data_IF_333982428703
#
_entry.id   IF_333982428703
#
_cell.length_a   1.000
_cell.length_b   1.000
_cell.length_c   1.000
_cell.angle_alpha   90.00
_cell.angle_beta   90.00
_cell.angle_gamma   90.00
#
_symmetry.space_group_name_H-M   'P 1'
#
loop_
_entity.id
_entity.type
_entity.pdbx_description
1 polymer ?
#
# COMPACT_ATOMS: atom_id res chain seq x y z
N UNK A 1 4.79 13.15 2.75
CA UNK A 1 5.01 12.06 3.37
C UNK A 1 6.01 11.47 3.31
N UNK A 2 6.63 12.00 1.53
CA UNK A 2 7.93 10.91 1.51
C UNK A 2 9.02 11.79 2.63
N UNK A 3 9.16 13.03 2.00
CA UNK A 3 9.83 13.88 3.35
C UNK A 3 10.20 13.69 4.63
N UNK A 4 9.06 13.30 4.85
CA UNK A 4 8.32 12.32 6.76
C UNK A 4 9.57 11.08 7.08
N UNK A 5 9.83 10.48 6.08
CA UNK A 5 10.42 9.36 6.56
C UNK A 5 9.47 8.38 7.70
N UNK A 6 8.11 8.38 6.74
CA UNK A 6 7.74 6.79 7.14
C UNK A 6 8.06 5.43 7.70
N UNK A 7 8.29 4.80 7.94
CA UNK A 7 8.64 3.36 8.12
C UNK A 7 7.31 2.82 7.83
N UNK A 8 7.69 1.89 6.66
CA UNK A 8 6.94 0.84 6.71
C UNK A 8 7.08 -0.47 7.22
N UNK A 9 6.19 -1.02 7.76
CA UNK A 9 6.57 -2.33 8.37
C UNK A 9 5.66 -3.64 7.65
N UNK A 10 5.61 -5.10 7.53
CA UNK A 10 5.54 -6.02 6.62
C UNK A 10 5.65 -6.99 7.34
N UNK A 11 4.20 -7.56 8.14
CA UNK A 11 3.86 -8.67 8.32
C UNK A 11 2.90 -9.69 7.88
N UNK A 12 3.46 -11.24 7.30
CA UNK A 12 2.73 -11.95 7.58
C UNK A 12 1.30 -12.47 8.93
N UNK A 13 0.58 -12.62 8.71
CA UNK A 13 -0.53 -12.15 10.00
C UNK A 13 -2.19 -13.69 9.29
N UNK A 14 -2.81 -13.71 10.41
CA UNK A 14 -4.13 -15.07 9.97
C UNK A 14 -4.44 -13.94 9.55
N UNK A 15 -6.15 -13.98 8.56
CA UNK A 15 -7.17 -13.35 7.96
C UNK A 15 -7.41 -12.24 9.03
N UNK A 16 -7.82 -12.88 10.23
CA UNK A 16 -8.47 -12.21 11.52
C UNK A 16 -7.82 -10.74 11.94
N UNK A 17 -6.49 -11.22 11.99
CA UNK A 17 -5.54 -9.70 12.86
C UNK A 17 -5.17 -8.91 11.13
N UNK A 18 -4.85 -9.78 10.30
CA UNK A 18 -4.86 -9.02 8.94
C UNK A 18 -5.94 -8.02 8.69
N UNK A 19 -6.97 -8.14 8.84
CA UNK A 19 -8.33 -7.36 8.58
C UNK A 19 -8.25 -6.63 9.48
N UNK A 20 -7.87 -6.50 10.98
CA UNK A 20 -8.01 -5.46 11.72
C UNK A 20 -7.07 -4.45 11.57
N UNK A 21 -5.92 -4.53 10.62
CA UNK A 21 -4.83 -3.65 9.94
C UNK A 21 -5.45 -3.02 9.01
N UNK A 22 -6.12 -3.47 7.95
CA UNK A 22 -7.23 -3.40 7.02
C UNK A 22 -8.19 -2.57 7.03
N UNK A 23 -8.43 -1.85 8.29
CA UNK A 23 -9.95 -0.76 8.74
C UNK A 23 -11.17 -2.13 8.79
N UNK A 24 -10.64 -3.34 8.88
CA UNK A 24 -11.59 -4.88 9.46
C UNK A 24 -12.22 -5.30 8.11
N UNK A 25 -11.68 -4.89 7.00
CA UNK A 25 -12.54 -5.65 5.92
C UNK A 25 -11.16 -5.94 4.59
N UNK A 26 -10.30 -7.30 4.37
CA UNK A 26 -10.11 -7.71 3.47
C UNK A 26 -10.53 -7.68 2.12
N UNK A 27 -10.12 -7.86 0.86
CA UNK A 27 -10.54 -7.69 -0.58
C UNK A 27 -11.15 -9.65 -0.75
N UNK A 28 -12.30 -9.47 -1.04
CA UNK A 28 -12.41 -10.94 -1.34
C UNK A 28 -11.78 -11.69 -1.71
N UNK A 29 -10.65 -11.60 -3.08
CA UNK A 29 -9.76 -12.22 -3.35
C UNK A 29 -8.99 -13.19 -2.05
N UNK A 30 -9.33 -12.97 -1.33
CA UNK A 30 -8.41 -13.47 0.12
C UNK A 30 -9.12 -14.08 0.87
N UNK A 31 -8.81 -15.47 0.67
CA UNK A 31 -9.39 -16.70 1.28
C UNK A 31 -9.33 -16.33 2.92
N UNK A 32 -10.63 -16.66 3.76
CA UNK A 32 -10.42 -16.41 4.98
C UNK A 32 -9.41 -17.29 5.95
N UNK A 33 -9.25 -19.01 5.01
CA UNK A 33 -7.94 -19.81 5.71
C UNK A 33 -6.78 -19.51 5.59
N UNK A 34 -6.46 -17.98 5.32
CA UNK A 34 -5.08 -17.67 4.64
C UNK A 34 -4.04 -16.64 5.61
N UNK A 35 -3.10 -16.87 5.29
CA UNK A 35 -2.57 -15.80 5.94
C UNK A 35 -1.62 -14.49 5.19
N UNK A 36 -2.06 -13.25 4.99
CA UNK A 36 -1.63 -12.81 4.22
C UNK A 36 -1.02 -11.77 4.33
N UNK A 37 -0.08 -11.42 3.02
CA UNK A 37 1.26 -10.03 3.54
C UNK A 37 0.81 -8.97 3.57
N UNK A 38 0.45 -8.52 4.86
CA UNK A 38 0.06 -6.98 5.10
C UNK A 38 1.46 -5.83 4.81
N UNK A 39 1.17 -5.11 4.24
CA UNK A 39 1.96 -4.17 3.64
C UNK A 39 1.37 -2.30 4.95
N UNK A 40 1.96 -1.94 5.72
CA UNK A 40 1.27 -0.85 6.08
C UNK A 40 2.74 0.31 6.13
N UNK A 41 2.20 1.88 5.54
CA UNK A 41 2.73 2.84 5.65
C UNK A 41 2.67 3.76 6.53
N UNK A 42 3.75 4.54 7.68
CA UNK A 42 3.60 4.81 8.65
C UNK A 42 2.27 4.38 9.35
N UNK A 43 1.49 5.11 9.83
CA UNK A 43 0.04 5.07 10.66
C UNK A 43 -1.37 5.10 9.63
N UNK A 44 -1.11 4.98 8.17
CA UNK A 44 -2.31 4.88 7.54
C UNK A 44 -2.71 3.38 7.91
N UNK A 45 -3.97 3.21 7.10
CA UNK A 45 -4.15 1.15 7.01
C UNK A 45 -3.68 0.74 6.11
N UNK A 46 -3.01 -0.33 6.76
CA UNK A 46 -2.63 -1.89 5.64
C UNK A 46 -3.35 -1.86 4.46
N UNK A 47 -2.44 -2.81 3.74
CA UNK A 47 -2.64 -3.17 2.45
C UNK A 47 -2.41 -4.96 2.32
N UNK A 48 -3.12 -5.32 1.77
CA UNK A 48 -2.28 -6.78 1.27
C UNK A 48 -2.04 -6.98 0.83
N UNK A 49 -0.65 -7.27 0.18
CA UNK A 49 0.44 -6.93 -0.91
C UNK A 49 1.46 -7.82 -1.18
N UNK A 50 1.37 -8.76 -2.18
CA UNK A 50 2.75 -9.80 -2.61
C UNK A 50 3.89 -9.06 -2.68
N UNK A 51 4.03 -7.56 -3.17
CA UNK A 51 5.21 -7.00 -3.87
C UNK A 51 6.49 -6.55 -3.48
N UNK A 52 7.75 -6.07 -3.87
CA UNK A 52 8.96 -5.69 -3.08
C UNK A 52 8.74 -3.98 -2.79
N UNK A 53 8.56 -3.98 -1.15
CA UNK A 53 9.11 -2.49 -0.89
C UNK A 53 9.92 -2.40 -0.45
N UNK A 54 10.34 -0.75 -0.58
CA UNK A 54 11.70 0.22 0.11
C UNK A 54 11.15 -0.29 1.48
N UNK A 55 12.35 0.24 2.05
CA UNK A 55 12.45 0.10 3.75
C UNK A 55 11.28 1.49 4.64
N UNK A 56 12.29 2.41 4.08
CA UNK A 56 11.72 3.60 4.29
C UNK A 56 10.96 4.57 3.63
N UNK A 57 9.73 5.36 3.62
CA UNK A 57 9.34 6.27 2.11
C UNK A 57 9.81 7.07 2.00
N UNK A 58 11.06 7.28 2.71
CA UNK A 58 12.32 8.70 2.01
C UNK A 58 13.30 7.51 1.09
N UNK A 59 13.18 6.98 0.71
CA UNK A 59 13.78 6.23 -0.11
C UNK A 59 12.96 6.35 -1.76
N UNK A 60 11.98 6.67 -1.58
CA UNK A 60 10.74 6.93 -3.01
C UNK A 60 12.06 8.62 -3.70
N UNK A 61 12.53 9.26 -2.43
CA UNK A 61 13.13 10.31 -2.91
C UNK A 61 12.01 11.61 -3.54
N UNK A 62 11.70 11.45 -4.37
CA UNK A 62 10.27 12.43 -5.07
C UNK A 62 9.20 11.27 -6.27
N UNK A 63 8.64 12.31 -6.24
CA UNK A 63 6.96 11.49 -7.36
C UNK A 63 6.59 12.58 -8.20
N UNK A 64 6.66 12.01 -9.39
CA UNK A 64 6.47 13.38 -10.54
C UNK A 64 5.16 12.89 -11.19
N UNK A 65 3.90 12.97 -10.73
CA UNK A 65 2.64 13.32 -11.99
C UNK A 65 3.12 13.71 -13.71
N UNK A 66 2.77 12.44 -14.22
CA UNK A 66 3.19 13.05 -15.14
C UNK A 66 2.15 13.26 -16.24
N UNK A 67 0.53 12.81 -16.35
CA UNK A 67 -0.46 12.74 -16.55
C UNK A 67 -1.43 12.37 -16.20
N UNK A 68 -2.89 13.19 -16.19
CA UNK A 68 -4.09 12.71 -15.18
C UNK A 68 -4.98 12.51 -16.90
N UNK A 69 -6.01 11.45 -16.88
CA UNK A 69 -7.01 11.00 -17.82
C UNK A 69 -8.09 10.41 -16.49
N UNK A 70 -9.43 11.31 -17.32
CA UNK A 70 -10.65 10.85 -16.77
C UNK A 70 -11.37 9.90 -17.31
N UNK A 71 -11.94 9.19 -17.57
CA UNK A 71 -13.14 8.49 -17.87
C UNK A 71 -14.11 8.15 -17.53
N UNK A 72 -15.11 8.29 -17.71
CA UNK A 72 -16.33 7.71 -17.02
C UNK A 72 -16.54 8.13 -15.34
N UNK A 73 -16.22 7.27 -14.27
CA UNK A 73 -16.15 7.47 -12.98
C UNK A 73 -15.14 6.93 -12.74
N UNK A 74 -13.36 7.05 -13.16
CA UNK A 74 -12.36 6.80 -12.89
C UNK A 74 -11.46 7.79 -13.14
N UNK A 75 -10.62 7.96 -12.02
CA UNK A 75 -9.19 9.04 -12.78
C UNK A 75 -8.06 8.15 -12.83
N UNK A 76 -7.45 7.96 -13.82
CA UNK A 76 -6.26 7.75 -13.99
C UNK A 76 -5.03 8.31 -13.64
N UNK A 77 -4.45 8.51 -12.71
CA UNK A 77 -2.92 9.20 -12.69
C UNK A 77 -1.53 8.46 -13.09
N UNK A 78 -1.04 8.90 -14.01
CA UNK A 78 0.34 8.18 -14.54
C UNK A 78 1.38 9.16 -13.74
N UNK A 79 2.60 8.53 -13.19
CA UNK A 79 3.72 8.96 -12.35
C UNK A 79 4.72 8.22 -12.16
N UNK A 80 5.44 8.79 -12.02
CA UNK A 80 6.85 8.19 -12.13
C UNK A 80 7.85 8.48 -10.66
N UNK A 81 8.29 7.47 -9.85
CA UNK A 81 8.78 7.89 -8.54
C UNK A 81 10.43 8.28 -8.87
N UNK A 82 10.85 8.68 -8.38
CA UNK A 82 12.85 9.29 -8.23
C UNK A 82 13.35 7.90 -7.77
N UNK A 83 14.22 7.85 -9.08
CA UNK A 83 15.25 6.71 -8.79
C UNK A 83 16.65 7.08 -8.80
#
# INVERSE_FOLDING_TARGET
MISRGGKLSVAVLPYEEASKLCDGVLPDYIPKGSTPRIVKLGNNPGCPCGGTHVSVISEIISMKVSQIRTKKAMTKVFYTVGS
#
